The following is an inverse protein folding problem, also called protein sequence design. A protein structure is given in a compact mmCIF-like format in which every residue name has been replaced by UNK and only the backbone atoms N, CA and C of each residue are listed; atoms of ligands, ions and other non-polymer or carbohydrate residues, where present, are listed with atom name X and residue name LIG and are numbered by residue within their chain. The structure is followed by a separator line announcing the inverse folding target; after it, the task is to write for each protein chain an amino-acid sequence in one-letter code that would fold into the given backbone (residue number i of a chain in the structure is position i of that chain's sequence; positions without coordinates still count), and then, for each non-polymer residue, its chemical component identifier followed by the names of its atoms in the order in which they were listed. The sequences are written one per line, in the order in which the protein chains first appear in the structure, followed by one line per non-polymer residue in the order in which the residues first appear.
data_IF_977927815358
#
_entry.id   IF_977927815358
#
_cell.length_a   1.000
_cell.length_b   1.000
_cell.length_c   1.000
_cell.angle_alpha   90.00
_cell.angle_beta   90.00
_cell.angle_gamma   90.00
#
_symmetry.space_group_name_H-M   'P 1'
#
loop_
_entity.id
_entity.type
_entity.pdbx_description
1 polymer ?
#
# COMPACT_ATOMS: atom_id res chain seq x y z
N UNK A 1 19.98 25.84 19.00
CA UNK A 1 18.51 25.46 19.39
C UNK A 1 18.21 24.32 18.38
N UNK A 2 18.60 24.53 17.28
CA UNK A 2 18.31 23.62 16.30
C UNK A 2 18.21 21.99 16.48
N UNK A 3 20.04 21.89 16.81
CA UNK A 3 20.30 20.76 17.36
C UNK A 3 19.63 19.78 18.34
N UNK A 4 19.00 20.26 19.39
CA UNK A 4 18.15 20.05 20.59
C UNK A 4 17.05 19.87 19.93
N UNK A 5 16.46 20.67 19.20
CA UNK A 5 14.93 19.70 18.74
C UNK A 5 14.86 18.35 17.67
N UNK A 6 16.14 17.95 16.78
CA UNK A 6 15.77 16.94 16.16
C UNK A 6 16.01 15.97 17.02
N UNK A 7 16.94 16.05 18.43
CA UNK A 7 17.43 14.74 19.03
C UNK A 7 15.78 14.88 19.62
N UNK A 8 15.13 15.94 20.00
CA UNK A 8 13.80 15.43 20.62
C UNK A 8 12.70 14.33 19.97
N UNK A 9 12.74 14.81 18.67
CA UNK A 9 12.13 14.07 17.63
C UNK A 9 12.63 12.79 17.25
N UNK A 10 13.46 12.44 17.45
CA UNK A 10 14.03 10.98 17.27
C UNK A 10 13.62 10.59 18.59
N UNK A 11 13.82 11.04 19.51
CA UNK A 11 13.67 10.42 20.78
C UNK A 11 12.08 10.45 21.02
N UNK A 12 10.98 11.32 20.88
CA UNK A 12 9.79 10.88 20.35
C UNK A 12 9.10 9.63 19.97
N UNK A 13 10.02 9.68 18.69
CA UNK A 13 9.42 8.75 17.48
C UNK A 13 9.82 7.26 18.39
N UNK A 14 11.43 7.38 18.94
CA UNK A 14 11.32 5.85 19.91
C UNK A 14 10.99 5.53 21.13
N UNK A 15 10.58 6.35 22.01
CA UNK A 15 9.61 6.38 22.82
C UNK A 15 7.79 5.63 22.62
N UNK A 16 7.31 6.12 21.39
CA UNK A 16 6.21 5.77 21.16
C UNK A 16 6.30 4.91 20.34
N UNK A 17 7.67 3.88 19.60
CA UNK A 17 7.45 2.84 19.45
C UNK A 17 8.10 1.57 20.50
N UNK A 18 8.17 2.16 21.43
CA UNK A 18 8.66 1.15 23.23
C UNK A 18 7.37 0.81 23.35
N UNK A 19 6.39 1.44 23.27
CA UNK A 19 5.27 1.16 23.64
C UNK A 19 4.17 0.03 22.83
N UNK A 20 4.61 -0.28 21.82
CA UNK A 20 4.30 -1.20 20.85
C UNK A 20 4.62 -2.82 21.12
N UNK A 21 5.60 -2.66 21.73
CA UNK A 21 6.34 -3.97 21.62
C UNK A 21 5.44 -4.93 22.89
N UNK A 22 4.94 -4.37 24.02
CA UNK A 22 3.95 -4.83 24.19
C UNK A 22 2.87 -6.30 23.95
N UNK A 23 2.54 -6.06 22.74
CA UNK A 23 1.61 -6.72 22.34
C UNK A 23 2.38 -7.42 21.06
N UNK A 24 3.55 -7.54 20.77
CA UNK A 24 4.22 -8.52 19.94
C UNK A 24 4.80 -9.82 20.77
N UNK A 25 4.36 -9.97 22.05
CA UNK A 25 5.01 -10.89 22.62
C UNK A 25 4.14 -12.35 22.43
N UNK A 26 3.26 -12.28 22.20
CA UNK A 26 2.83 -13.77 22.25
C UNK A 26 2.09 -14.78 21.19
N UNK A 27 2.78 -14.68 20.31
CA UNK A 27 2.53 -15.84 19.04
C UNK A 27 4.23 -16.14 18.76
N UNK A 28 4.34 -17.48 18.55
CA UNK A 28 5.73 -18.31 18.87
C UNK A 28 6.62 -18.07 17.28
N UNK A 29 7.98 -17.69 17.37
CA UNK A 29 9.24 -16.89 17.14
C UNK A 29 9.48 -18.00 15.50
N UNK A 30 8.76 -19.07 14.75
CA UNK A 30 8.83 -19.90 14.31
C UNK A 30 8.38 -19.59 12.78
N UNK A 31 7.87 -18.69 12.14
CA UNK A 31 7.99 -18.59 10.55
C UNK A 31 8.58 -17.51 10.33
N UNK A 32 10.11 -18.17 9.51
CA UNK A 32 10.91 -17.01 8.81
C UNK A 32 10.03 -15.85 7.85
N UNK A 33 10.41 -14.43 8.52
CA UNK A 33 9.78 -13.56 7.84
C UNK A 33 10.06 -12.09 8.36
N UNK A 34 10.61 -11.35 7.39
CA UNK A 34 10.93 -9.95 7.80
C UNK A 34 9.84 -8.92 8.07
N UNK A 35 10.13 -7.62 9.05
CA UNK A 35 8.80 -6.45 9.62
C UNK A 35 9.44 -5.39 9.04
N UNK A 36 9.25 -4.78 8.02
CA UNK A 36 9.60 -3.25 8.05
C UNK A 36 8.29 -2.25 8.35
N UNK A 37 8.73 -1.20 8.58
CA UNK A 37 8.10 -0.06 8.58
C UNK A 37 8.69 1.24 8.15
N UNK A 38 8.13 1.60 6.78
CA UNK A 38 8.37 2.55 6.23
C UNK A 38 7.63 3.96 6.57
N UNK A 39 8.27 4.58 7.36
CA UNK A 39 7.66 6.36 7.98
C UNK A 39 7.88 7.40 7.06
N UNK A 40 6.77 8.18 6.45
CA UNK A 40 6.42 9.11 5.65
C UNK A 40 6.05 10.30 6.37
N UNK A 41 5.94 10.12 7.98
CA UNK A 41 5.43 11.02 9.00
C UNK A 41 5.88 12.25 8.63
N UNK A 42 7.17 12.70 8.55
CA UNK A 42 8.59 13.48 8.49
C UNK A 42 8.49 14.12 7.10
N UNK A 43 7.90 13.30 6.15
CA UNK A 43 8.22 14.02 4.57
C UNK A 43 7.36 14.96 4.37
N UNK A 44 8.05 16.14 3.55
CA UNK A 44 7.81 17.25 3.44
C UNK A 44 6.18 16.80 2.12
N UNK A 45 5.46 17.72 2.38
CA UNK A 45 4.41 18.09 1.29
C UNK A 45 4.79 18.42 0.29
N UNK A 46 5.85 19.69 0.39
CA UNK A 46 6.48 20.40 -1.24
C UNK A 46 8.34 20.90 -1.01
N UNK A 47 8.63 20.62 -2.17
CA UNK A 47 9.97 21.09 -2.50
C UNK A 47 11.04 19.94 -2.01
N UNK A 48 10.43 18.55 -1.30
CA UNK A 48 11.38 17.03 -0.77
C UNK A 48 11.40 16.11 -1.95
N UNK A 49 10.01 16.42 -2.98
CA UNK A 49 9.62 14.91 -4.02
C UNK A 49 11.21 14.94 -4.85
N UNK A 50 11.31 16.10 -5.18
CA UNK A 50 12.64 16.21 -6.20
C UNK A 50 14.06 15.39 -5.69
N UNK A 51 14.08 15.35 -4.56
CA UNK A 51 15.27 14.50 -3.63
C UNK A 51 14.44 12.61 -2.99
N UNK A 52 13.58 12.36 -4.25
CA UNK A 52 13.05 11.12 -4.01
C UNK A 52 12.63 10.69 -2.56
N UNK A 53 13.27 9.83 -2.08
CA UNK A 53 13.10 9.47 -0.89
C UNK A 53 13.93 9.82 0.58
N UNK A 54 14.09 11.08 0.18
CA UNK A 54 14.87 11.73 0.98
C UNK A 54 14.04 12.61 2.25
N UNK A 55 14.17 11.72 3.75
CA UNK A 55 13.69 12.81 4.54
C UNK A 55 12.67 11.38 5.01
N UNK A 56 12.42 10.10 4.47
CA UNK A 56 11.41 8.72 4.83
C UNK A 56 12.13 8.11 5.82
N UNK A 57 12.07 7.62 6.63
CA UNK A 57 12.79 6.73 7.55
C UNK A 57 12.07 5.36 7.37
N UNK A 58 13.22 4.40 7.30
CA UNK A 58 12.92 2.67 7.94
C UNK A 58 13.18 2.38 8.91
N UNK A 59 12.88 1.13 9.19
CA UNK A 59 12.76 0.71 10.30
C UNK A 59 12.79 -0.98 10.09
N UNK A 60 13.44 -1.87 10.93
CA UNK A 60 13.30 -3.35 10.71
C UNK A 60 13.07 -3.61 12.33
N UNK A 61 11.93 -4.96 12.35
CA UNK A 61 11.54 -5.25 13.55
C UNK A 61 12.58 -6.61 13.31
N UNK A 62 13.08 -6.19 14.59
CA UNK A 62 14.23 -7.58 15.27
C UNK A 62 13.84 -8.01 16.40
N UNK A 63 13.86 -9.62 16.74
CA UNK A 63 12.66 -10.29 17.66
C UNK A 63 11.25 -9.21 18.25
N UNK A 64 11.67 -8.26 18.78
CA UNK A 64 10.05 -7.32 19.52
C UNK A 64 10.77 -6.08 19.69
N UNK A 65 12.00 -5.38 19.32
CA UNK A 65 12.23 -4.17 18.68
C UNK A 65 12.48 -3.40 17.41
N UNK A 66 11.91 -2.73 16.91
CA UNK A 66 12.30 -1.88 16.12
C UNK A 66 13.86 -0.95 16.03
N UNK A 67 14.28 -1.53 15.13
CA UNK A 67 15.86 -0.64 14.70
C UNK A 67 15.61 0.04 13.36
N UNK A 68 16.15 0.95 13.58
CA UNK A 68 16.78 2.29 12.41
C UNK A 68 17.01 0.85 11.04
N UNK A 69 16.75 1.43 10.04
CA UNK A 69 17.24 1.24 9.30
C UNK A 69 17.39 2.10 7.95
N UNK A 70 17.84 1.44 6.66
CA UNK A 70 17.80 2.12 5.58
C UNK A 70 17.35 1.53 4.47
N UNK A 71 17.00 2.10 2.79
CA UNK A 71 17.04 1.17 1.79
C UNK A 71 17.49 0.29 1.40
N UNK A 72 19.29 0.95 1.72
CA UNK A 72 19.86 -0.21 0.92
C UNK A 72 20.12 -1.44 1.72
N UNK A 73 19.99 -1.46 3.38
CA UNK A 73 19.98 -2.51 3.77
C UNK A 73 18.17 -3.33 3.23
N UNK A 74 17.37 -2.84 3.29
CA UNK A 74 16.07 -3.02 2.78
C UNK A 74 16.39 -4.20 1.63
N UNK A 75 17.12 -3.50 0.35
CA UNK A 75 17.27 -4.19 -0.93
C UNK A 75 18.35 -5.29 -0.81
N UNK A 76 19.55 -5.02 0.39
CA UNK A 76 20.49 -5.89 0.12
C UNK A 76 20.11 -7.47 0.39
N UNK A 77 19.16 -7.29 1.64
CA UNK A 77 18.52 -8.33 2.35
C UNK A 77 17.19 -8.86 1.90
N UNK A 78 16.98 -8.13 0.39
CA UNK A 78 16.10 -8.93 -0.40
C UNK A 78 16.26 -10.25 -1.02
N UNK A 79 15.79 -10.97 -0.85
CA UNK A 79 15.74 -12.32 -1.52
C UNK A 79 13.92 -12.54 -2.41
N UNK A 80 14.60 -12.34 -3.79
CA UNK A 80 13.51 -12.67 -4.90
C UNK A 80 12.27 -13.57 -4.88
N UNK A 81 13.05 -14.92 -4.65
CA UNK A 81 11.77 -15.90 -4.31
C UNK A 81 10.70 -15.80 -2.68
N UNK A 82 11.38 -14.53 -1.87
CA UNK A 82 10.36 -14.23 -1.00
C UNK A 82 9.22 -12.90 -1.23
N UNK A 83 7.93 -13.20 -1.52
CA UNK A 83 6.95 -11.83 -1.25
C UNK A 83 7.00 -11.40 -0.50
N UNK A 84 7.01 -10.01 -1.03
CA UNK A 84 6.99 -8.84 -0.16
C UNK A 84 5.49 -7.98 -0.04
N UNK A 85 4.89 -8.25 0.64
CA UNK A 85 3.82 -7.58 0.73
C UNK A 85 3.71 -5.91 1.68
N UNK A 86 3.05 -5.11 0.80
CA UNK A 86 3.02 -3.77 1.55
C UNK A 86 1.85 -3.08 2.13
N UNK A 87 1.57 -2.64 3.49
CA UNK A 87 0.18 -2.62 3.66
C UNK A 87 0.42 -1.48 4.18
N UNK A 88 -0.54 -0.34 3.28
CA UNK A 88 -0.95 1.39 3.97
C UNK A 88 -2.27 1.22 4.18
N UNK A 89 -2.07 1.68 5.43
CA UNK A 89 -3.24 1.94 6.64
C UNK A 89 -4.24 3.45 6.06
N UNK A 90 -5.22 3.54 7.00
CA UNK A 90 -6.46 4.66 6.47
C UNK A 90 -6.21 5.64 6.77
N UNK A 91 -7.08 6.15 6.67
CA UNK A 91 -7.14 7.48 7.77
C UNK A 91 -7.53 7.75 9.03
N UNK A 92 -7.48 8.44 9.61
CA UNK A 92 -7.17 8.90 11.65
C UNK A 92 -6.07 7.79 12.32
N UNK A 93 -5.25 7.29 11.38
CA UNK A 93 -4.27 6.12 12.09
C UNK A 93 -3.41 6.90 13.01
N UNK A 94 -2.87 6.98 14.02
CA UNK A 94 -1.62 7.15 14.48
C UNK A 94 -0.92 6.65 14.00
N UNK A 95 0.97 6.67 14.49
CA UNK A 95 2.29 6.15 14.00
C UNK A 95 2.12 4.50 15.04
N UNK A 96 1.29 4.69 16.11
CA UNK A 96 1.52 3.40 16.93
C UNK A 96 0.42 2.15 16.42
N UNK A 97 -0.98 3.25 16.12
CA UNK A 97 -1.85 2.38 15.62
C UNK A 97 -1.24 1.90 13.68
N UNK A 98 -1.07 2.62 13.19
CA UNK A 98 -0.12 1.86 11.53
C UNK A 98 0.50 0.51 11.95
N UNK A 99 1.34 0.74 13.26
CA UNK A 99 2.44 -0.09 13.56
C UNK A 99 1.41 -1.95 14.06
N UNK A 100 0.21 -1.04 14.90
CA UNK A 100 -0.46 -2.33 15.15
C UNK A 100 -1.82 -3.07 14.52
N UNK A 101 -1.70 -1.93 13.30
CA UNK A 101 -2.78 -2.85 12.08
C UNK A 101 -2.18 -3.29 11.19
N UNK A 102 -0.50 -3.00 11.26
CA UNK A 102 0.16 -3.96 10.22
C UNK A 102 0.56 -5.11 10.53
N UNK A 103 0.78 -5.16 11.67
CA UNK A 103 1.44 -6.55 12.86
C UNK A 103 -0.38 -6.98 12.70
N UNK A 104 -1.30 -6.86 12.87
CA UNK A 104 -2.30 -7.45 12.62
C UNK A 104 -2.59 -8.54 11.60
N UNK A 105 -2.55 -7.53 10.29
CA UNK A 105 -1.84 -8.76 9.51
C UNK A 105 -1.17 -9.49 9.78
N UNK A 106 -0.11 -8.72 10.11
CA UNK A 106 1.27 -9.85 9.88
C UNK A 106 1.30 -11.20 11.13
N UNK A 107 0.16 -11.23 12.02
CA UNK A 107 -0.69 -12.38 12.25
C UNK A 107 -1.63 -13.36 11.38
N UNK A 108 -2.28 -12.79 10.83
CA UNK A 108 -2.83 -13.26 9.52
C UNK A 108 -2.47 -14.02 8.91
N UNK A 109 -1.10 -13.45 8.14
CA UNK A 109 -0.51 -13.75 7.01
C UNK A 109 0.17 -15.46 7.50
N UNK A 110 0.66 -14.82 8.40
CA UNK A 110 1.62 -16.03 9.23
C UNK A 110 0.78 -17.49 9.40
N UNK A 111 -0.72 -17.07 9.77
CA UNK A 111 -1.27 -18.45 9.70
C UNK A 111 -1.90 -18.39 8.61
N UNK A 112 -1.90 -18.14 7.20
CA UNK A 112 -2.20 -18.51 6.00
C UNK A 112 -1.09 -18.94 5.18
N UNK A 113 0.57 -18.42 5.69
CA UNK A 113 1.88 -18.90 5.34
C UNK A 113 2.05 -20.25 5.46
N UNK A 114 1.71 -21.23 6.09
CA UNK A 114 1.89 -22.46 6.61
C UNK A 114 3.57 -22.50 6.45
N UNK A 115 4.06 -21.66 7.31
CA UNK A 115 5.49 -21.50 7.28
C UNK A 115 6.51 -20.96 6.04
N UNK A 116 5.29 -20.84 5.29
CA UNK A 116 6.19 -19.58 4.13
C UNK A 116 7.14 -18.39 4.80
N UNK A 117 8.08 -18.20 4.20
CA UNK A 117 8.55 -16.61 4.42
C UNK A 117 8.00 -15.47 3.54
N UNK A 118 8.14 -14.56 4.03
CA UNK A 118 7.31 -12.91 3.35
C UNK A 118 8.13 -12.04 4.18
N UNK A 119 8.05 -11.04 3.25
CA UNK A 119 8.56 -9.92 3.96
C UNK A 119 6.98 -8.80 4.02
N UNK A 120 6.82 -8.55 5.27
CA UNK A 120 5.88 -7.24 5.43
C UNK A 120 6.36 -5.69 5.55
N UNK A 121 5.52 -4.90 4.62
CA UNK A 121 6.27 -3.47 4.45
C UNK A 121 5.08 -2.72 5.46
N UNK A 122 4.96 -1.93 6.14
CA UNK A 122 4.24 -1.10 7.41
C UNK A 122 4.38 0.10 6.51
N UNK A 123 3.41 0.86 5.57
CA UNK A 123 3.95 2.28 5.16
C UNK A 123 2.78 3.30 6.26
N UNK A 124 3.39 3.94 6.45
CA UNK A 124 2.80 4.40 7.93
C UNK A 124 3.12 5.65 7.55
N UNK A 125 1.80 6.64 7.11
CA UNK A 125 2.19 7.99 6.51
C UNK A 125 1.11 8.80 7.37
N UNK A 126 0.79 10.51 7.43
CA UNK A 126 0.48 11.20 8.02
C UNK A 126 -0.97 11.31 8.28
N UNK A 127 -1.70 10.22 8.41
CA UNK A 127 -3.13 10.53 8.41
C UNK A 127 -3.98 10.61 10.11
N UNK A 128 -3.08 10.69 10.84
CA UNK A 128 -3.75 11.15 12.27
C UNK A 128 -4.92 12.83 11.90
N UNK A 129 -5.38 12.94 12.76
CA UNK A 129 -6.50 13.62 12.53
C UNK A 129 -5.55 15.45 13.45
N UNK A 130 -5.66 16.22 12.40
CA UNK A 130 -4.99 17.12 12.53
C UNK A 130 -6.15 18.54 12.03
N UNK A 131 -7.24 18.20 12.17
CA UNK A 131 -8.31 19.68 12.03
C UNK A 131 -9.51 19.59 12.91
N UNK A 132 -10.09 20.17 13.28
CA UNK A 132 -11.42 20.26 14.24
C UNK A 132 -12.60 20.08 13.21
N UNK A 133 -12.69 20.51 12.23
CA UNK A 133 -13.66 20.48 11.18
C UNK A 133 -13.60 19.01 10.54
N UNK A 134 -14.42 18.01 10.73
CA UNK A 134 -13.99 16.37 9.78
C UNK A 134 -14.03 16.64 8.70
N UNK A 135 -14.95 17.29 7.67
CA UNK A 135 -14.84 16.99 6.37
C UNK A 135 -13.25 17.81 5.86
N UNK A 136 -12.82 19.27 6.36
CA UNK A 136 -11.42 19.81 6.09
C UNK A 136 -10.81 18.59 6.35
N UNK A 137 -11.11 18.00 7.50
CA UNK A 137 -9.61 16.66 8.14
C UNK A 137 -9.73 15.49 6.77
N UNK A 138 -10.65 15.21 6.48
CA UNK A 138 -10.74 14.04 5.88
C UNK A 138 -10.11 14.30 4.16
N UNK A 139 -10.84 15.99 4.19
CA UNK A 139 -10.27 16.49 2.08
C UNK A 139 -8.50 16.61 2.41
N UNK A 140 -7.86 17.35 3.64
CA UNK A 140 -6.59 17.58 3.31
C UNK A 140 -5.81 15.85 3.64
N UNK A 141 -6.32 15.12 4.54
CA UNK A 141 -6.17 13.70 4.52
C UNK A 141 -5.99 13.06 2.46
N UNK A 142 -6.87 13.22 1.91
CA UNK A 142 -7.22 12.44 0.78
C UNK A 142 -6.32 13.30 -0.26
N UNK A 143 -5.83 14.45 0.04
CA UNK A 143 -4.87 15.26 -0.57
C UNK A 143 -3.31 14.96 -0.54
N UNK A 144 -3.09 14.54 0.95
CA UNK A 144 -2.53 13.88 1.34
C UNK A 144 -1.56 12.01 0.83
N UNK A 145 -2.96 11.25 0.77
CA UNK A 145 -2.67 10.59 0.56
C UNK A 145 -2.63 10.17 -1.47
N UNK A 146 -2.80 11.06 -1.88
CA UNK A 146 -2.32 11.76 -3.16
C UNK A 146 -0.50 11.76 -3.42
N UNK A 147 -0.34 12.20 -2.22
CA UNK A 147 1.41 12.89 -2.11
C UNK A 147 1.92 11.48 -2.21
N UNK A 148 1.36 10.48 -1.34
CA UNK A 148 1.68 9.28 -0.30
C UNK A 148 2.00 8.28 -1.60
N UNK A 149 0.89 8.73 -2.81
CA UNK A 149 1.29 7.56 -4.24
C UNK A 149 2.48 7.89 -5.05
N UNK A 150 3.38 8.97 -4.58
CA UNK A 150 3.92 9.38 -5.29
C UNK A 150 5.34 8.94 -4.61
N UNK A 151 5.48 9.18 -3.28
CA UNK A 151 6.42 8.35 -2.41
C UNK A 151 6.48 6.70 -2.54
N UNK A 152 4.91 6.06 -2.64
CA UNK A 152 5.16 4.63 -2.93
C UNK A 152 5.26 4.53 -4.22
N UNK A 153 5.10 4.85 -5.10
CA UNK A 153 5.56 4.70 -6.27
C UNK A 153 7.32 4.63 -6.46
N UNK A 154 7.64 5.68 -6.33
CA UNK A 154 8.91 5.76 -6.56
C UNK A 154 9.78 4.75 -5.74
N UNK A 155 9.13 4.45 -4.43
CA UNK A 155 10.00 3.69 -3.56
C UNK A 155 9.78 2.02 -3.94
N UNK A 156 8.59 1.91 -4.71
CA UNK A 156 8.32 0.26 -5.57
C UNK A 156 9.04 0.12 -6.49
N UNK A 157 9.20 1.53 -7.40
CA UNK A 157 9.92 1.81 -9.09
C UNK A 157 11.42 1.03 -8.39
N UNK A 158 12.38 1.78 -7.21
CA UNK A 158 13.19 1.47 -6.81
C UNK A 158 13.09 -0.27 -6.53
N UNK A 159 12.71 -0.93 -5.93
CA UNK A 159 12.37 -2.32 -5.31
C UNK A 159 12.31 -2.90 -6.21
N UNK A 160 11.65 -2.98 -7.60
CA UNK A 160 11.24 -3.69 -8.73
C UNK A 160 12.75 -3.79 -9.70
N UNK A 161 13.80 -2.00 -9.79
CA UNK A 161 14.98 -2.50 -9.84
C UNK A 161 16.10 -3.08 -9.22
N UNK A 162 16.33 -2.71 -8.17
CA UNK A 162 17.03 -3.82 -6.92
C UNK A 162 16.74 -5.13 -7.16
N UNK A 163 15.01 -5.46 -6.83
CA UNK A 163 15.64 -6.54 -7.29
C UNK A 163 13.89 -7.31 -8.57
N UNK A 164 14.15 -7.54 -9.44
CA UNK A 164 13.76 -8.14 -10.56
C UNK A 164 13.11 -9.86 -10.15
N UNK A 165 12.10 -9.49 -9.95
CA UNK A 165 11.53 -10.72 -10.43
C UNK A 165 10.77 -11.46 -8.77
N UNK A 166 10.62 -10.16 -7.58
CA UNK A 166 9.92 -10.38 -6.52
C UNK A 166 8.67 -10.08 -6.99
N UNK A 167 8.26 -11.42 -6.25
CA UNK A 167 6.27 -11.09 -6.40
C UNK A 167 5.80 -10.29 -5.14
N UNK A 168 5.40 -8.95 -5.83
CA UNK A 168 4.87 -7.71 -4.44
C UNK A 168 3.34 -7.70 -4.86
N UNK A 169 2.83 -7.86 -3.17
CA UNK A 169 1.35 -7.53 -2.89
C UNK A 169 1.26 -6.31 -2.11
N UNK A 170 0.03 -5.23 -2.40
CA UNK A 170 0.00 -4.31 -2.25
C UNK A 170 -1.75 -4.20 -1.37
N UNK A 171 -1.82 -3.95 -0.32
CA UNK A 171 -2.81 -4.08 0.70
C UNK A 171 -3.40 -3.21 1.26
N UNK A 172 -4.33 -2.38 0.79
CA UNK A 172 -4.85 -0.48 1.04
C UNK A 172 -5.55 -0.64 1.79
N UNK A 173 -6.19 -0.15 3.02
CA UNK A 173 -7.61 -0.04 3.62
C UNK A 173 -7.81 1.49 3.30
N UNK A 174 -8.93 1.69 3.13
CA UNK A 174 -9.92 2.92 3.05
C UNK A 174 -8.84 4.27 2.47
N UNK A 175 -8.00 5.12 2.98
CA UNK A 175 -7.34 6.17 1.78
C UNK A 175 -6.37 5.56 1.68
N UNK A 176 -5.69 4.44 2.01
CA UNK A 176 -4.86 3.49 1.70
C UNK A 176 -4.92 2.91 0.17
N UNK A 177 -6.27 2.77 0.00
CA UNK A 177 -6.65 2.14 -1.28
C UNK A 177 -6.14 3.11 -2.38
N UNK A 178 -6.88 4.56 -1.63
CA UNK A 178 -6.41 5.60 -2.86
C UNK A 178 -4.84 5.67 -3.13
N UNK A 179 -4.05 5.77 -2.02
CA UNK A 179 -2.43 6.02 -2.07
C UNK A 179 -2.40 4.89 -3.26
N UNK A 180 -2.05 3.17 -2.96
CA UNK A 180 -2.01 2.25 -3.67
C UNK A 180 -2.03 2.66 -5.22
N UNK A 181 -3.81 3.14 -5.44
CA UNK A 181 -3.60 2.81 -6.96
C UNK A 181 -3.70 3.77 -7.47
N UNK A 182 -3.50 4.72 -6.64
CA UNK A 182 -2.84 6.25 -7.60
C UNK A 182 -0.73 6.30 -7.62
N UNK A 183 -0.31 5.47 -7.18
CA UNK A 183 1.00 4.74 -7.12
C UNK A 183 1.26 3.93 -8.42
N UNK A 184 -0.01 3.00 -8.76
CA UNK A 184 0.35 2.05 -9.72
C UNK A 184 0.00 3.03 -10.72
N UNK A 185 -0.96 3.74 -11.00
CA UNK A 185 -1.18 4.80 -12.50
C UNK A 185 -0.30 5.52 -12.30
N UNK A 186 0.78 6.04 -11.87
CA UNK A 186 2.16 6.86 -11.92
C UNK A 186 3.60 5.37 -12.28
N UNK A 187 3.05 4.38 -11.76
CA UNK A 187 4.23 3.37 -12.45
C UNK A 187 3.71 3.06 -13.57
N UNK A 188 2.64 3.26 -14.28
CA UNK A 188 2.22 2.85 -15.57
C UNK A 188 2.54 4.57 -16.68
N UNK A 189 2.92 5.48 -15.97
CA UNK A 189 3.36 6.62 -16.83
C UNK A 189 1.78 7.74 -16.28
N UNK A 190 1.14 7.29 -15.64
CA UNK A 190 -0.25 8.60 -15.64
C UNK A 190 0.35 9.50 -14.10
N UNK A 191 0.01 10.69 -13.68
CA UNK A 191 -0.02 11.62 -12.84
C UNK A 191 -1.03 11.60 -12.15
N UNK A 192 -0.96 11.94 -11.06
CA UNK A 192 -1.96 12.05 -9.44
C UNK A 192 -1.76 13.61 -9.09
N UNK A 193 -2.68 14.22 -8.77
CA UNK A 193 -2.37 16.00 -8.81
C UNK A 193 -1.26 16.73 -9.40
N UNK A 194 -0.94 16.60 -10.83
CA UNK A 194 -0.49 17.20 -11.62
C UNK A 194 1.40 16.53 -11.13
N UNK A 195 1.67 15.59 -10.77
CA UNK A 195 2.92 14.87 -10.24
C UNK A 195 2.63 13.12 -10.86
N UNK A 196 3.68 13.08 -11.91
CA UNK A 196 4.32 12.13 -12.21
C UNK A 196 5.79 11.55 -12.11
N UNK A 197 5.82 10.13 -12.09
CA UNK A 197 7.79 10.03 -11.99
C UNK A 197 8.56 10.37 -12.97
N UNK A 198 9.35 10.74 -12.65
CA UNK A 198 10.51 11.45 -13.36
C UNK A 198 10.63 10.33 -14.70
N UNK A 199 11.09 10.64 -16.42
CA UNK A 199 11.18 9.73 -17.05
C UNK A 199 12.42 9.21 -16.88
N UNK A 200 12.69 7.79 -16.81
CA UNK A 200 14.56 7.32 -17.00
C UNK A 200 15.40 7.84 -17.62
N UNK A 201 14.93 8.49 -18.66
CA UNK A 201 16.08 9.22 -19.24
C UNK A 201 16.86 9.86 -18.73
N UNK A 202 16.89 10.48 -17.78
CA UNK A 202 17.76 11.65 -17.63
C UNK A 202 19.10 11.03 -15.96
N UNK A 203 18.84 9.68 -16.18
CA UNK A 203 19.86 9.15 -15.31
C UNK A 203 21.02 8.44 -16.28
N UNK A 204 20.65 8.02 -17.42
CA UNK A 204 21.86 7.74 -18.50
C UNK A 204 22.50 9.04 -19.52
N UNK A 205 23.24 9.84 -19.17
CA UNK A 205 23.76 10.61 -19.97
C UNK A 205 25.31 10.11 -20.28
N UNK A 206 25.72 8.68 -20.40
CA UNK A 206 27.11 8.75 -20.78
C UNK A 206 27.12 7.07 -21.43
N UNK A 207 26.25 6.46 -21.67
CA UNK A 207 26.33 5.45 -23.08
C UNK A 207 25.12 5.50 -24.01
N UNK A 208 26.02 6.20 -25.01
CA UNK A 208 25.98 6.01 -26.77
C UNK A 208 26.77 5.25 -27.14
N UNK A 209 26.32 3.85 -26.88
CA UNK A 209 26.59 2.69 -28.02
C UNK A 209 25.21 1.52 -27.61
N UNK A 210 24.21 1.72 -28.55
CA UNK A 210 23.57 0.53 -29.16
C UNK A 210 22.36 0.59 -29.43
N UNK A 211 21.60 0.73 -30.83
CA UNK A 211 20.86 0.80 -30.81
C UNK A 211 19.83 -0.41 -30.99
N UNK A 212 18.99 -0.73 -30.05
CA UNK A 212 17.98 -1.83 -29.68
C UNK A 212 16.94 -1.24 -29.23
N UNK A 213 15.74 -1.58 -29.44
CA UNK A 213 15.02 -0.82 -29.29
C UNK A 213 14.46 -0.91 -27.99
N UNK A 214 14.37 -0.53 -26.66
CA UNK A 214 14.14 -0.73 -25.43
C UNK A 214 12.57 -1.16 -25.08
N UNK A 215 11.86 -0.90 -26.10
CA UNK A 215 10.19 -1.04 -25.84
C UNK A 215 9.89 -2.50 -25.80
N UNK A 216 10.76 -3.28 -26.32
CA UNK A 216 10.45 -5.27 -26.01
C UNK A 216 10.86 -5.76 -24.59
N UNK A 217 12.12 -5.16 -24.46
CA UNK A 217 12.99 -5.69 -23.16
C UNK A 217 12.13 -5.23 -21.86
N UNK A 218 11.32 -4.29 -21.85
CA UNK A 218 10.63 -3.85 -20.68
C UNK A 218 9.34 -4.61 -20.31
N UNK A 219 9.09 -4.90 -21.40
CA UNK A 219 7.52 -5.29 -21.05
C UNK A 219 7.10 -7.08 -20.16
N UNK A 220 9.04 -7.62 -20.64
CA UNK A 220 9.31 -9.22 -20.06
C UNK A 220 9.59 -9.01 -18.53
N UNK A 221 9.96 -7.80 -17.86
CA UNK A 221 11.01 -7.89 -16.71
C UNK A 221 9.60 -7.30 -15.71
N UNK A 222 8.36 -7.25 -15.83
CA UNK A 222 7.22 -6.29 -15.11
C UNK A 222 6.62 -7.86 -14.71
N UNK A 223 7.50 -8.54 -13.27
CA UNK A 223 5.84 -8.93 -12.25
C UNK A 223 5.01 -8.17 -11.89
N UNK A 224 3.67 -8.57 -12.66
CA UNK A 224 2.40 -7.43 -11.98
C UNK A 224 2.79 -7.62 -10.79
N UNK A 225 1.52 -6.57 -9.91
CA UNK A 225 1.57 -6.81 -8.69
C UNK A 225 0.20 -7.77 -8.53
N UNK A 226 0.21 -7.85 -7.29
CA UNK A 226 -1.41 -8.58 -6.74
C UNK A 226 -1.44 -7.65 -5.72
N UNK A 227 -3.06 -7.30 -5.68
CA UNK A 227 -3.66 -6.02 -4.91
C UNK A 227 -4.87 -6.49 -4.11
N UNK A 228 -4.98 -5.85 -2.67
CA UNK A 228 -5.81 -6.32 -2.43
C UNK A 228 -6.85 -4.72 -1.96
N UNK A 229 -7.94 -4.28 -2.49
CA UNK A 229 -8.20 -3.10 -1.77
C UNK A 229 -10.02 -3.61 -0.99
N UNK A 230 -9.33 -2.78 0.68
CA UNK A 230 -10.15 -3.01 1.67
C UNK A 230 -11.08 -1.78 2.16
N UNK A 231 -12.41 -1.85 1.82
CA UNK A 231 -12.79 -0.55 2.42
C UNK A 231 -12.47 0.91 1.27
N UNK A 232 -12.17 0.79 0.51
CA UNK A 232 -11.35 1.20 -0.42
C UNK A 232 -12.36 2.89 -0.93
N UNK A 233 -11.44 4.21 -0.16
CA UNK A 233 -11.91 4.97 0.07
C UNK A 233 -11.67 6.42 -1.10
N UNK A 234 -11.53 5.89 -2.57
CA UNK A 234 -11.75 6.65 -4.29
C UNK A 234 -12.82 6.33 -4.71
N UNK A 235 -13.33 7.34 -5.66
CA UNK A 235 -14.57 7.16 -6.74
C UNK A 235 -14.12 5.84 -6.97
N UNK A 236 -15.88 5.54 -7.82
CA UNK A 236 -15.85 3.98 -8.11
C UNK A 236 -15.32 3.95 -9.63
N UNK A 237 -15.27 5.52 -10.36
CA UNK A 237 -14.89 5.17 -11.65
C UNK A 237 -13.19 5.54 -11.86
N UNK A 238 -12.40 5.43 -10.42
CA UNK A 238 -11.16 6.21 -11.03
C UNK A 238 -10.06 5.11 -12.03
N UNK A 239 -10.76 3.56 -11.66
CA UNK A 239 -9.62 2.81 -12.26
C UNK A 239 -10.27 2.68 -14.05
N UNK A 240 -11.24 3.32 -14.18
CA UNK A 240 -11.57 3.12 -15.61
C UNK A 240 -10.27 4.10 -16.75
N UNK A 241 -10.56 3.65 -18.19
CA UNK A 241 -9.71 4.17 -18.79
C UNK A 241 -10.09 5.56 -18.80
N UNK A 242 -9.42 6.51 -18.82
CA UNK A 242 -8.98 7.99 -19.13
C UNK A 242 -9.85 8.78 -17.81
N UNK A 243 -9.78 7.53 -16.76
CA UNK A 243 -10.23 8.40 -15.25
C UNK A 243 -8.61 8.84 -14.43
N UNK A 244 -9.20 9.25 -13.55
CA UNK A 244 -7.92 9.60 -12.45
C UNK A 244 -7.09 8.58 -12.22
N UNK A 245 -7.10 7.15 -12.18
CA UNK A 245 -6.25 5.82 -11.64
C UNK A 245 -6.29 5.20 -12.86
N UNK A 246 -6.72 5.46 -13.78
CA UNK A 246 -7.37 4.86 -15.03
C UNK A 246 -5.72 3.61 -16.00
N UNK A 247 -4.31 3.49 -15.91
CA UNK A 247 -3.66 3.26 -15.71
C UNK A 247 -3.49 2.17 -15.06
N UNK A 248 -4.03 2.48 -13.64
CA UNK A 248 -3.59 1.07 -12.56
C UNK A 248 -3.46 -0.28 -12.87
N UNK A 249 -5.04 -0.22 -13.63
CA UNK A 249 -4.99 -1.92 -13.90
C UNK A 249 -3.60 -2.47 -14.86
N UNK A 250 -2.65 -1.76 -15.67
CA UNK A 250 -2.01 -2.32 -16.08
C UNK A 250 -0.59 -2.78 -15.52
N UNK A 251 -0.59 -2.32 -14.25
CA UNK A 251 0.48 -3.12 -14.03
C UNK A 251 0.05 -4.03 -12.53
N UNK A 252 -1.60 -4.26 -12.65
CA UNK A 252 -1.92 -5.53 -11.69
C UNK A 252 -1.98 -7.05 -12.26
N UNK A 253 -1.55 -8.20 -11.59
CA UNK A 253 -2.24 -9.39 -12.16
C UNK A 253 -3.50 -9.60 -11.80
N UNK A 254 -3.49 -9.67 -10.29
CA UNK A 254 -4.86 -9.61 -9.81
C UNK A 254 -5.42 -8.51 -8.73
N UNK A 255 -6.33 -8.42 -8.71
CA UNK A 255 -6.84 -6.98 -7.47
C UNK A 255 -8.28 -7.68 -6.94
N UNK A 256 -8.08 -7.69 -5.90
CA UNK A 256 -9.12 -7.72 -4.73
C UNK A 256 -10.01 -6.76 -4.16
N UNK A 257 -11.38 -6.28 -4.76
CA UNK A 257 -11.80 -5.35 -4.22
C UNK A 257 -13.07 -5.86 -3.48
N UNK A 258 -12.71 -5.22 -2.28
CA UNK A 258 -14.13 -5.35 -0.82
C UNK A 258 -15.07 -4.35 -1.12
N UNK A 259 -16.33 -5.06 -1.37
CA UNK A 259 -17.70 -4.12 -1.19
C UNK A 259 -18.57 -4.55 -0.25
N UNK A 260 -18.88 -2.97 0.77
CA UNK A 260 -19.64 -3.19 1.74
C UNK A 260 -20.27 -1.79 1.96
N UNK A 261 -21.60 -2.35 1.36
CA UNK A 261 -23.11 -1.11 1.19
C UNK A 261 -23.36 -0.84 2.27
N UNK A 262 -23.24 -1.51 3.52
CA UNK A 262 -23.36 -1.03 5.19
C UNK A 262 -22.64 -0.45 5.56
N UNK A 263 -21.49 0.04 5.66
CA UNK A 263 -20.09 0.93 5.53
C UNK A 263 -20.63 1.84 6.10
N UNK A 264 -20.35 2.31 7.87
CA UNK A 264 -21.10 3.39 8.54
C UNK A 264 -20.28 4.99 7.64
N UNK A 265 -19.29 4.40 7.70
CA UNK A 265 -18.05 5.71 6.97
C UNK A 265 -18.39 5.86 5.27
N UNK A 266 -18.19 4.73 4.78
CA UNK A 266 -18.16 4.74 3.07
C UNK A 266 -19.55 5.42 2.89
N UNK A 267 -20.45 5.33 3.08
CA UNK A 267 -22.02 5.71 2.41
C UNK A 267 -21.97 7.43 3.00
N UNK A 268 -20.75 8.34 3.56
CA UNK A 268 -21.19 9.49 3.41
C UNK A 268 -19.75 10.13 2.76
N UNK A 269 -18.86 9.12 1.78
CA UNK A 269 -17.78 9.41 1.22
C UNK A 269 -18.66 10.90 -0.29
N UNK A 270 -19.69 10.65 -0.60
CA UNK A 270 -20.15 11.57 -1.61
C UNK A 270 -19.62 12.93 -1.42
N UNK A 271 -20.82 13.19 0.39
CA UNK A 271 -20.57 14.62 0.65
C UNK A 271 -19.03 15.29 1.03
N UNK A 272 -18.14 14.66 0.56
CA UNK A 272 -16.75 15.44 1.05
C UNK A 272 -16.66 15.89 -0.70
N UNK A 273 -17.09 15.94 -1.74
CA UNK A 273 -16.91 16.02 -3.14
C UNK A 273 -18.28 16.87 -3.58
N UNK A 274 -19.40 17.24 -2.79
CA UNK A 274 -20.38 18.10 -3.02
C UNK A 274 -21.96 17.10 -3.44
N UNK A 275 -22.88 17.84 -3.33
CA UNK A 275 -24.25 17.03 -3.09
C UNK A 275 -23.93 15.83 -4.55
N UNK A 276 -23.50 16.12 -5.84
CA UNK A 276 -23.10 15.56 -7.14
C UNK A 276 -21.82 14.42 -6.86
N UNK A 277 -21.42 13.81 -5.76
CA UNK A 277 -19.66 13.20 -5.82
C UNK A 277 -20.37 12.02 -5.82
N UNK A 278 -19.03 11.11 -6.52
CA UNK A 278 -19.32 9.47 -6.78
C UNK A 278 -19.20 8.55 -5.30
N UNK A 279 -19.68 7.99 -5.24
CA UNK A 279 -19.83 7.13 -4.68
C UNK A 279 -18.17 6.38 -3.95
N UNK A 280 -18.16 5.77 -3.28
CA UNK A 280 -17.08 5.25 -2.48
C UNK A 280 -16.83 4.06 -3.20
N UNK A 281 -15.57 3.63 -4.03
CA UNK A 281 -15.37 2.12 -4.58
C UNK A 281 -15.82 1.19 -3.41
N UNK A 282 -15.14 1.21 -2.51
CA UNK A 282 -15.27 0.58 -1.24
C UNK A 282 -16.70 -0.26 -0.50
N UNK A 283 -17.82 0.78 -1.11
CA UNK A 283 -19.37 1.19 -0.38
C UNK A 283 -19.88 0.13 -1.96
N UNK A 284 -19.39 0.63 -3.05
CA UNK A 284 -20.74 0.07 -4.30
C UNK A 284 -19.72 -0.91 -5.09
N UNK A 285 -18.53 -1.06 -5.31
CA UNK A 285 -17.88 -1.61 -6.09
C UNK A 285 -18.09 -0.52 -7.39
N UNK A 286 -16.64 -1.29 -8.17
CA UNK A 286 -16.28 -0.38 -9.54
C UNK A 286 -17.80 -0.04 -10.50
N UNK A 287 -17.94 0.99 -10.87
CA UNK A 287 -18.78 1.52 -12.08
C UNK A 287 -18.34 0.52 -13.02
N UNK A 288 -19.45 0.33 -13.75
CA UNK A 288 -19.69 -0.18 -15.11
C UNK A 288 -18.10 -1.46 -15.18
N UNK A 289 -18.85 -2.55 -14.13
CA UNK A 289 -18.20 -3.61 -14.11
C UNK A 289 -18.04 -4.64 -14.95
N UNK A 290 -18.93 -4.58 -16.17
CA UNK A 290 -18.79 -5.65 -17.22
C UNK A 290 -18.16 -4.67 -18.30
N UNK A 291 -17.64 -3.81 -18.45
CA UNK A 291 -16.65 -3.02 -19.38
C UNK A 291 -14.45 -3.22 -18.53
N UNK A 292 -14.84 -3.37 -17.22
CA UNK A 292 -13.59 -3.86 -16.95
C UNK A 292 -12.96 -5.34 -16.64
N UNK A 293 -14.05 -6.05 -16.84
CA UNK A 293 -13.41 -7.55 -16.40
C UNK A 293 -14.43 -9.01 -17.91
N UNK A 294 -14.35 -8.00 -19.15
CA UNK A 294 -14.38 -8.68 -20.27
C UNK A 294 -13.22 -8.82 -20.33
N UNK A 295 -12.78 -10.07 -19.77
CA UNK A 295 -11.69 -11.06 -20.30
C UNK A 295 -10.99 -11.78 -19.75
N UNK A 296 -10.11 -11.19 -18.52
CA UNK A 296 -9.34 -11.66 -18.03
C UNK A 296 -9.05 -12.29 -16.46
N UNK A 297 -10.06 -11.35 -15.85
CA UNK A 297 -10.41 -12.11 -14.48
C UNK A 297 -9.36 -11.08 -13.37
N UNK A 298 -9.09 -9.91 -14.00
CA UNK A 298 -8.00 -9.26 -13.01
C UNK A 298 -8.58 -8.94 -12.24
N UNK A 299 -9.89 -8.43 -11.92
CA UNK A 299 -10.60 -7.73 -10.71
C UNK A 299 -11.31 -8.71 -10.41
N UNK A 300 -11.67 -9.16 -9.01
CA UNK A 300 -12.46 -9.69 -8.02
C UNK A 300 -13.33 -8.85 -7.02
N UNK A 301 -14.46 -8.58 -7.01
CA UNK A 301 -15.11 -8.13 -5.97
C UNK A 301 -15.90 -9.11 -4.84
N UNK A 302 -15.27 -8.87 -3.70
CA UNK A 302 -16.27 -9.49 -2.77
C UNK A 302 -17.00 -8.47 -1.71
N UNK A 303 -17.92 -9.03 -1.66
CA UNK A 303 -19.58 -8.55 -0.84
C UNK A 303 -19.07 -8.96 0.96
N UNK A 304 -19.11 -7.97 1.30
CA UNK A 304 -18.86 -8.43 2.75
C UNK A 304 -19.51 -7.26 3.67
N UNK A 305 -20.96 -7.02 2.94
CA UNK A 305 -22.11 -6.43 3.56
C UNK A 305 -22.71 -7.10 4.68
N UNK A 306 -22.51 -8.76 4.89
CA UNK A 306 -23.23 -9.25 5.60
C UNK A 306 -22.66 -9.55 6.73
N UNK A 307 -20.70 -9.99 6.63
CA UNK A 307 -20.07 -10.51 7.31
C UNK A 307 -19.43 -8.95 8.31
N UNK A 308 -19.24 -7.85 7.66
CA UNK A 308 -18.74 -6.80 8.45
C UNK A 308 -19.73 -5.71 9.18
N UNK A 309 -20.84 -5.75 8.26
CA UNK A 309 -21.96 -4.79 8.91
C UNK A 309 -21.67 -3.64 8.33
N UNK A 310 -22.08 -2.94 9.71
CA UNK A 310 -21.79 -1.55 9.35
C UNK A 310 -20.31 -0.67 10.00
N UNK A 311 -19.75 -1.67 10.20
CA UNK A 311 -18.29 -1.61 10.80
C UNK A 311 -17.27 -0.93 10.00
N UNK A 312 -16.60 0.45 9.99
CA UNK A 312 -15.12 0.81 9.10
C UNK A 312 -14.00 0.76 9.81
N UNK A 313 -13.73 -0.35 10.28
CA UNK A 313 -12.62 -0.71 11.08
C UNK A 313 -11.44 -1.68 10.78
N UNK A 314 -10.23 -1.56 10.57
CA UNK A 314 -9.66 -2.87 9.77
C UNK A 314 -9.48 -3.77 10.48
N UNK A 315 -9.76 -3.97 11.85
CA UNK A 315 -10.07 -5.09 12.83
C UNK A 315 -10.96 -6.14 12.73
N UNK A 316 -12.18 -5.29 11.92
CA UNK A 316 -13.30 -5.98 11.61
C UNK A 316 -13.01 -6.69 10.24
N UNK A 317 -12.64 -5.83 9.43
CA UNK A 317 -12.45 -6.55 7.81
C UNK A 317 -11.32 -7.43 8.00
N UNK A 318 -10.46 -7.47 8.88
CA UNK A 318 -9.09 -8.68 9.07
C UNK A 318 -9.64 -9.31 9.73
N UNK A 319 -11.04 -9.54 10.53
CA UNK A 319 -11.67 -10.68 11.09
C UNK A 319 -12.46 -11.59 10.00
N UNK A 320 -12.69 -10.93 9.15
CA UNK A 320 -13.75 -11.49 7.84
C UNK A 320 -13.10 -12.87 7.70
N UNK A 321 -13.41 -13.64 7.67
CA UNK A 321 -13.00 -15.09 7.29
C UNK A 321 -13.02 -15.24 5.78
N UNK A 322 -14.40 -14.54 5.05
CA UNK A 322 -14.17 -14.17 3.31
C UNK A 322 -12.84 -13.94 2.73
N UNK A 323 -12.40 -12.27 3.61
CA UNK A 323 -11.44 -11.33 2.86
C UNK A 323 -9.73 -12.69 3.52
N UNK A 324 -9.87 -13.16 4.38
CA UNK A 324 -9.30 -13.51 5.32
C UNK A 324 -8.99 -15.29 3.95
N UNK A 325 -10.04 -16.02 3.40
CA UNK A 325 -9.45 -16.72 2.87
C UNK A 325 -9.32 -16.78 1.36
N UNK A 326 -8.98 -15.61 0.69
CA UNK A 326 -8.26 -15.28 -0.32
C UNK A 326 -6.94 -14.25 -0.19
N UNK A 327 -6.50 -13.91 1.31
CA UNK A 327 -5.27 -13.47 1.27
C UNK A 327 -4.42 -14.15 0.94
N UNK A 328 -4.19 -15.08 1.25
CA UNK A 328 -3.29 -16.17 0.46
C UNK A 328 -2.61 -15.91 -0.91
N UNK A 329 -3.86 -16.07 -2.01
CA UNK A 329 -3.64 -15.63 -2.70
C UNK A 329 -3.22 -14.85 -3.23
N UNK A 330 -3.63 -13.79 -2.70
CA UNK A 330 -3.37 -12.37 -3.21
C UNK A 330 -1.90 -11.70 -2.34
N UNK A 331 -1.67 -12.32 -1.58
CA UNK A 331 0.02 -11.99 -1.35
C UNK A 331 0.86 -13.20 -1.61
N UNK A 332 0.53 -13.93 -2.77
CA UNK A 332 2.00 -14.86 -3.15
C UNK A 332 1.67 -16.33 -1.76
N UNK A 333 1.79 -16.58 -1.29
CA UNK A 333 1.35 -17.24 0.29
C UNK A 333 0.58 -18.63 -0.29
N UNK A 334 -0.05 -19.02 -1.10
CA UNK A 334 -0.72 -19.80 -1.60
C UNK A 334 0.49 -20.73 -1.76
N UNK A 335 -0.03 -22.31 -1.22
CA UNK A 335 0.97 -23.45 -1.60
C UNK A 335 0.74 -23.81 -3.37
N UNK A 336 1.74 -23.57 -4.40
CA UNK A 336 1.80 -24.02 -5.53
C UNK A 336 1.20 -25.75 -5.33
N UNK A 337 -0.22 -25.65 -6.31
CA UNK A 337 -1.01 -26.78 -6.66
C UNK A 337 0.29 -27.86 -7.58
N UNK A 338 0.58 -28.50 -6.40
CA UNK A 338 1.23 -29.84 -7.36
C UNK A 338 0.91 -29.94 -8.60
N UNK A 339 1.33 -30.48 -9.60
CA UNK A 339 0.51 -30.31 -11.09
C UNK A 339 0.00 -31.83 -11.15
N UNK A 340 -1.49 -31.58 -10.84
CA UNK A 340 -1.98 -33.20 -11.11
C UNK A 340 -1.36 -34.14 -12.07
N UNK A 341 -0.64 -34.86 -11.67
CA UNK A 341 0.20 -36.10 -12.35
C UNK A 341 -1.23 -36.61 -13.25
#
# INVERSE_FOLDING_TARGET
MRIVLERTAVLVAALCIASSAALAADYGNNVPGETWLINTRSASLCGGLENGLSGIQCWKLTGDRWEPADFDTFDKQSDPSIPTIVFVHGNRTTSNNAVRDGLQLRNRLRRLANERPFRLVVWSWPSSRALKKIRKDVQAKARRSDVESYYLATWLRQVKKSNTGTPISLVGYSLGARAITGALHMLAGGQVAGRGLPDDAEADVDSEAAGVSNTVIEKEARTPFRVVLVAGALDDNWLLPGRRNGLALSQVDKMLITRNRADSILRWYPLMHGPRGNEALGYVGPRSCGRLYSGDGTIEIMDLRCSVGSAHSWACYTADWKLNSQLAFYTFLETPEEPSQ
#
